data_IF_317970364168
#
_entry.id   IF_317970364168
#
_cell.length_a   1.000
_cell.length_b   1.000
_cell.length_c   1.000
_cell.angle_alpha   90.00
_cell.angle_beta   90.00
_cell.angle_gamma   90.00
#
_symmetry.space_group_name_H-M   'P 1'
#
loop_
_entity.id
_entity.type
_entity.pdbx_description
1 polymer ?
#
# COMPACT_ATOMS: atom_id res chain seq x y z
N UNK A 1 26.01 -38.02 -5.42
CA UNK A 1 26.95 -36.42 -6.33
C UNK A 1 25.72 -35.92 -7.03
N UNK A 2 25.62 -34.94 -6.89
CA UNK A 2 25.08 -33.92 -8.09
C UNK A 2 26.44 -33.93 -8.52
N UNK A 3 26.08 -33.67 -9.99
CA UNK A 3 27.13 -33.17 -11.03
C UNK A 3 27.41 -31.73 -11.38
N UNK A 4 28.26 -31.11 -11.62
CA UNK A 4 28.49 -29.69 -11.83
C UNK A 4 27.12 -28.85 -13.03
N UNK A 5 26.92 -29.98 -14.10
CA UNK A 5 25.83 -29.87 -15.12
C UNK A 5 24.09 -29.60 -14.51
N UNK A 6 23.75 -30.67 -13.66
CA UNK A 6 22.84 -30.80 -12.64
C UNK A 6 22.48 -29.35 -11.94
N UNK A 7 23.59 -28.76 -10.85
CA UNK A 7 23.55 -27.60 -10.39
C UNK A 7 23.48 -26.42 -11.06
N UNK A 8 23.85 -26.39 -12.59
CA UNK A 8 23.86 -24.97 -13.30
C UNK A 8 22.11 -24.96 -14.00
N UNK A 9 21.96 -25.88 -13.94
CA UNK A 9 20.38 -26.44 -14.93
C UNK A 9 19.46 -26.09 -13.28
N UNK A 10 19.66 -26.39 -12.64
CA UNK A 10 18.57 -26.02 -11.39
C UNK A 10 19.16 -24.28 -10.49
N UNK A 11 19.88 -24.05 -11.10
CA UNK A 11 20.04 -22.59 -10.60
C UNK A 11 19.82 -21.94 -12.04
N UNK A 12 19.43 -22.15 -12.98
CA UNK A 12 18.77 -21.70 -14.05
C UNK A 12 17.33 -21.58 -13.90
N UNK A 13 16.46 -22.73 -13.45
CA UNK A 13 15.59 -23.26 -13.10
C UNK A 13 14.84 -21.89 -12.68
N UNK A 14 16.25 -21.94 -11.01
CA UNK A 14 15.47 -21.18 -10.14
C UNK A 14 15.55 -19.57 -10.33
N UNK A 15 16.63 -19.01 -11.42
CA UNK A 15 16.22 -17.85 -12.02
C UNK A 15 15.11 -17.58 -12.48
N UNK A 16 14.88 -18.68 -13.67
CA UNK A 16 13.33 -18.19 -13.89
C UNK A 16 12.15 -18.29 -13.46
N UNK A 17 12.16 -19.03 -12.22
CA UNK A 17 10.97 -18.97 -11.59
C UNK A 17 10.81 -17.55 -11.07
N UNK A 18 12.02 -16.79 -10.62
CA UNK A 18 11.78 -15.21 -9.76
C UNK A 18 11.92 -14.32 -10.87
N UNK A 19 12.22 -13.90 -12.14
CA UNK A 19 12.64 -13.27 -13.02
C UNK A 19 10.89 -12.31 -12.91
N UNK A 20 9.38 -12.51 -13.04
CA UNK A 20 8.60 -12.25 -12.96
C UNK A 20 7.95 -12.00 -12.05
N UNK A 21 8.26 -12.47 -10.37
CA UNK A 21 8.46 -11.07 -9.30
C UNK A 21 9.13 -10.76 -9.15
N UNK A 22 10.79 -10.93 -9.50
CA UNK A 22 11.42 -9.67 -10.04
C UNK A 22 10.80 -8.15 -10.68
N UNK A 23 10.28 -8.50 -11.54
CA UNK A 23 10.09 -7.42 -12.79
C UNK A 23 8.86 -6.49 -11.25
N UNK A 24 7.89 -7.63 -11.15
CA UNK A 24 7.02 -6.46 -10.23
C UNK A 24 7.70 -5.74 -9.20
N UNK A 25 8.63 -6.28 -8.49
CA UNK A 25 8.94 -5.22 -7.76
C UNK A 25 10.03 -4.08 -8.05
N UNK A 26 10.44 -4.70 -8.96
CA UNK A 26 10.95 -3.30 -9.87
C UNK A 26 9.74 -2.34 -10.18
N UNK A 27 8.70 -3.05 -10.88
CA UNK A 27 8.18 -1.60 -11.23
C UNK A 27 6.78 -1.12 -10.06
N UNK A 28 7.01 -1.80 -9.40
CA UNK A 28 6.05 -1.28 -7.70
C UNK A 28 7.38 -0.28 -7.25
N UNK A 29 8.74 -0.41 -7.04
CA UNK A 29 9.44 0.74 -6.85
C UNK A 29 9.75 1.51 -7.56
N UNK A 30 9.48 1.29 -9.13
CA UNK A 30 10.05 2.49 -9.93
C UNK A 30 8.90 3.63 -9.58
N UNK A 31 7.24 3.39 -9.30
CA UNK A 31 6.22 3.85 -8.66
C UNK A 31 6.49 4.81 -7.76
N UNK A 32 7.28 3.92 -6.79
CA UNK A 32 7.28 4.58 -5.62
C UNK A 32 8.67 5.65 -5.80
N UNK A 33 9.33 5.53 -6.14
CA UNK A 33 10.53 6.58 -6.73
C UNK A 33 10.03 7.78 -7.65
N UNK A 34 9.01 7.49 -8.71
CA UNK A 34 8.47 8.31 -9.27
C UNK A 34 7.59 9.55 -8.01
N UNK A 35 6.88 8.71 -7.31
CA UNK A 35 5.69 9.81 -6.20
C UNK A 35 6.68 10.08 -5.18
N UNK A 36 7.82 9.60 -4.84
CA UNK A 36 8.64 10.36 -3.88
C UNK A 36 9.33 11.29 -5.04
N UNK A 37 9.97 11.52 -5.39
CA UNK A 37 10.37 13.12 -6.52
C UNK A 37 9.95 13.69 -6.73
N UNK A 38 8.63 13.25 -7.05
CA UNK A 38 7.39 14.23 -7.50
C UNK A 38 6.82 15.20 -6.67
N UNK A 39 7.06 14.37 -4.95
CA UNK A 39 6.11 15.05 -4.26
C UNK A 39 4.35 14.64 -3.99
N UNK A 40 4.24 13.69 -4.92
CA UNK A 40 2.56 13.51 -5.32
C UNK A 40 1.85 13.71 -4.17
N UNK A 41 2.33 12.56 -3.22
CA UNK A 41 2.12 11.99 -2.14
C UNK A 41 1.53 13.03 -1.24
N UNK A 42 2.45 14.19 -0.72
CA UNK A 42 1.84 15.63 -0.05
C UNK A 42 1.45 16.25 -0.64
N UNK A 43 1.73 16.36 -2.03
CA UNK A 43 0.22 17.32 -2.56
C UNK A 43 -0.87 17.00 -2.71
N UNK A 44 -0.92 15.58 -2.83
CA UNK A 44 -2.19 15.28 -3.18
C UNK A 44 -3.10 14.91 -1.83
N UNK A 45 -2.68 14.63 -0.79
CA UNK A 45 -3.16 14.90 0.69
C UNK A 45 -3.44 16.18 0.57
N UNK A 46 -2.65 17.01 1.10
CA UNK A 46 -2.68 18.10 1.28
C UNK A 46 -3.81 18.94 -0.20
N UNK A 47 -4.13 18.88 -1.28
CA UNK A 47 -5.17 18.68 -1.99
C UNK A 47 -6.76 18.57 -1.62
N UNK A 48 -6.59 17.37 -1.02
CA UNK A 48 -8.28 16.31 -0.35
C UNK A 48 -7.64 16.83 1.51
N UNK A 49 -7.48 17.30 2.04
CA UNK A 49 -7.17 17.60 3.35
C UNK A 49 -8.12 19.16 3.50
N UNK A 50 -9.26 18.96 4.34
CA UNK A 50 -9.97 19.69 4.92
C UNK A 50 -9.32 21.04 6.06
N UNK A 51 -9.59 22.20 6.16
CA UNK A 51 -9.43 23.02 7.46
C UNK A 51 -9.39 22.20 8.31
N UNK A 52 -10.81 21.95 8.27
CA UNK A 52 -11.01 21.03 9.94
C UNK A 52 -10.87 19.50 9.69
N UNK A 53 -10.64 18.68 10.96
CA UNK A 53 -9.59 17.71 10.36
C UNK A 53 -11.25 16.79 10.24
N UNK A 54 -11.17 15.92 9.59
CA UNK A 54 -12.62 14.62 8.78
C UNK A 54 -11.82 13.30 8.83
N UNK A 55 -12.38 12.52 9.62
CA UNK A 55 -11.47 11.44 9.11
C UNK A 55 -11.98 10.46 8.03
N UNK A 56 -13.30 10.54 7.28
CA UNK A 56 -13.38 10.02 6.44
C UNK A 56 -12.29 10.49 4.94
N UNK A 57 -12.16 11.89 4.88
CA UNK A 57 -11.40 12.75 3.96
C UNK A 57 -9.92 12.13 4.06
N UNK A 58 -9.48 12.37 5.35
CA UNK A 58 -7.81 11.76 5.32
C UNK A 58 -8.49 9.86 5.21
N UNK A 59 -9.21 9.54 5.29
CA UNK A 59 -8.88 7.93 5.08
C UNK A 59 -8.72 7.69 3.45
N UNK A 60 -9.68 8.52 2.66
CA UNK A 60 -9.63 8.62 1.44
C UNK A 60 -8.28 8.86 0.67
N UNK A 61 -7.91 10.13 1.28
CA UNK A 61 -6.81 10.69 0.67
C UNK A 61 -5.28 9.70 1.11
N UNK A 62 -5.48 9.09 2.06
CA UNK A 62 -4.19 8.01 2.42
C UNK A 62 -4.77 6.61 1.76
N UNK A 63 -5.74 6.56 1.13
CA UNK A 63 -6.38 5.01 0.58
C UNK A 63 -5.56 5.32 -1.25
N UNK A 64 -6.15 6.56 -1.77
CA UNK A 64 -5.14 6.89 -2.82
C UNK A 64 -3.77 7.03 -3.20
N UNK A 65 -3.28 7.91 -2.10
CA UNK A 65 -1.66 8.20 -1.58
C UNK A 65 -1.19 6.43 -1.97
N UNK A 66 -1.82 5.72 -1.20
CA UNK A 66 -0.84 4.18 -0.93
C UNK A 66 -1.56 3.37 -2.43
N UNK A 67 -2.56 3.85 -3.01
CA UNK A 67 -2.68 2.65 -4.09
C UNK A 67 -1.50 2.66 -5.21
N UNK A 68 -1.14 3.99 -4.77
CA UNK A 68 0.14 3.90 -5.94
C UNK A 68 1.34 3.95 -5.41
N UNK A 69 1.67 3.81 -4.35
CA UNK A 69 3.04 3.43 -3.73
C UNK A 69 2.63 2.84 -2.08
N UNK A 70 2.54 1.77 -2.11
CA UNK A 70 2.33 0.85 -0.44
C UNK A 70 4.33 1.24 0.22
N UNK A 71 4.09 2.11 0.67
CA UNK A 71 5.61 2.13 1.56
C UNK A 71 4.76 2.86 2.70
N UNK A 72 4.71 2.46 4.04
CA UNK A 72 4.44 2.69 4.96
C UNK A 72 5.30 3.89 5.89
N UNK A 73 6.41 3.50 5.82
CA UNK A 73 7.70 3.64 6.23
C UNK A 73 8.06 4.67 5.58
N UNK A 74 7.65 5.38 4.14
CA UNK A 74 7.70 6.64 3.19
C UNK A 74 6.28 7.76 3.75
N UNK A 75 5.30 6.74 3.63
CA UNK A 75 3.96 7.30 3.55
C UNK A 75 3.88 8.40 5.24
N UNK A 76 4.16 6.99 6.28
CA UNK A 76 4.51 7.73 7.52
C UNK A 76 5.66 9.09 7.73
N UNK A 77 6.77 8.97 7.23
CA UNK A 77 7.47 9.55 7.54
C UNK A 77 7.55 11.23 6.49
N UNK A 78 6.70 11.08 5.38
CA UNK A 78 6.06 12.17 4.39
C UNK A 78 4.95 13.23 4.94
N UNK A 79 4.20 12.63 5.69
CA UNK A 79 2.77 12.74 6.02
C UNK A 79 3.06 13.44 7.43
N UNK A 80 3.86 12.54 8.26
CA UNK A 80 4.05 13.25 10.21
C UNK A 80 4.14 14.66 10.18
N UNK A 81 4.69 15.16 9.63
CA UNK A 81 5.13 16.75 10.00
C UNK A 81 3.68 17.63 9.18
N UNK A 82 3.37 17.20 8.09
CA UNK A 82 2.13 18.02 7.43
C UNK A 82 0.66 17.76 8.53
N UNK A 83 0.77 16.23 8.84
CA UNK A 83 -0.30 16.14 10.09
C UNK A 83 -0.57 16.43 11.24
N UNK A 84 1.15 16.72 11.92
CA UNK A 84 1.07 17.19 13.25
C UNK A 84 0.79 18.99 13.08
N UNK A 85 1.57 19.42 11.99
CA UNK A 85 1.83 20.98 11.81
C UNK A 85 -0.27 21.31 11.65
N UNK A 86 -0.96 20.47 11.10
CA UNK A 86 -2.04 20.97 10.62
C UNK A 86 -3.04 20.64 12.08
N UNK A 87 -3.31 19.02 12.28
CA UNK A 87 -3.63 18.51 12.97
C UNK A 87 -3.18 17.98 14.52
N UNK A 88 -2.72 18.51 15.28
CA UNK A 88 -1.99 18.27 16.17
C UNK A 88 -2.50 17.58 17.08
N UNK A 89 -3.94 17.78 17.59
CA UNK A 89 -5.28 17.02 18.32
C UNK A 89 -5.66 16.11 17.35
N UNK A 90 -5.49 15.49 16.75
CA UNK A 90 -5.57 14.15 16.37
C UNK A 90 -4.53 13.04 16.35
N UNK A 91 -3.73 13.38 16.67
CA UNK A 91 -2.47 12.69 15.93
C UNK A 91 -2.84 11.02 15.86
N UNK A 92 -2.84 10.67 17.37
CA UNK A 92 -3.53 8.94 17.50
C UNK A 92 -4.97 8.78 16.35
N UNK A 93 -5.53 9.43 15.72
CA UNK A 93 -6.45 8.78 14.70
C UNK A 93 -6.01 9.01 13.51
N UNK A 94 -4.81 10.15 13.35
CA UNK A 94 -4.57 9.92 12.27
C UNK A 94 -3.26 8.93 11.91
N UNK A 95 -2.46 8.30 12.92
CA UNK A 95 -2.00 7.37 13.01
C UNK A 95 -2.46 5.60 12.59
N UNK A 96 -3.85 5.85 13.72
CA UNK A 96 -4.61 4.39 13.16
C UNK A 96 -4.96 4.55 11.92
N UNK A 97 -5.65 5.84 11.22
CA UNK A 97 -6.09 6.10 9.68
C UNK A 97 -5.14 5.62 9.23
N UNK A 98 -4.08 6.03 8.86
CA UNK A 98 -2.33 5.65 7.95
C UNK A 98 -2.20 4.48 8.15
N UNK A 99 -2.17 3.73 9.45
CA UNK A 99 -1.93 2.03 9.08
C UNK A 99 -2.75 1.31 8.83
N UNK A 100 -4.20 1.50 9.27
CA UNK A 100 -5.24 0.76 8.72
C UNK A 100 -5.45 0.76 7.41
N UNK A 101 -5.23 2.07 6.61
CA UNK A 101 -5.61 1.87 5.15
C UNK A 101 -4.54 1.71 4.75
N UNK A 102 -3.52 1.47 5.52
CA UNK A 102 -1.89 1.10 5.05
C UNK A 102 -2.63 -0.44 4.28
N UNK A 103 -2.63 -1.00 5.39
CA UNK A 103 -2.77 -2.62 5.72
C UNK A 103 -4.28 -3.22 4.32
N UNK A 104 -5.08 -2.36 4.53
CA UNK A 104 -6.26 -2.54 3.68
C UNK A 104 -5.56 -2.28 2.30
N UNK A 105 -5.29 -1.23 1.23
CA UNK A 105 -4.78 -0.92 0.73
C UNK A 105 -3.61 -1.90 -0.01
N UNK A 106 -2.87 -2.10 0.70
CA UNK A 106 -1.51 -3.57 0.33
C UNK A 106 -2.04 -4.32 0.06
N UNK A 107 -3.89 -5.29 0.46
CA UNK A 107 -4.56 -6.35 -0.32
C UNK A 107 -4.64 -5.33 -1.96
N UNK A 108 -4.69 -4.51 -2.07
CA UNK A 108 -5.53 -4.68 -3.45
C UNK A 108 -4.68 -3.63 -4.51
N UNK A 109 -3.44 -2.80 -3.98
CA UNK A 109 -2.95 -2.03 -4.70
C UNK A 109 -1.91 -2.69 -5.44
N UNK A 110 -1.74 -1.93 -6.90
CA UNK A 110 -0.87 -2.73 -7.81
C UNK A 110 0.70 -2.88 -7.40
N UNK A 111 0.88 -1.62 -6.58
CA UNK A 111 2.10 -1.21 -6.25
C UNK A 111 2.46 -2.25 -5.18
N UNK A 112 1.76 -2.94 -4.03
CA UNK A 112 1.83 -4.05 -2.98
C UNK A 112 3.17 -5.11 -3.69
N UNK A 113 4.29 -4.80 -3.24
CA UNK A 113 5.20 -6.14 -3.87
C UNK A 113 4.15 -7.06 -2.82
N UNK A 114 4.53 -7.60 -1.57
CA UNK A 114 3.84 -8.49 -0.86
C UNK A 114 2.85 -9.16 -1.72
N UNK A 115 2.00 -8.69 -2.07
CA UNK A 115 0.58 -9.11 -3.18
C UNK A 115 1.20 -9.68 -4.09
N UNK A 116 1.93 -9.04 -5.03
CA UNK A 116 2.01 -9.29 -6.44
C UNK A 116 3.12 -10.67 -5.99
N UNK A 117 4.50 -10.41 -5.71
CA UNK A 117 4.90 -11.75 -4.94
C UNK A 117 4.40 -12.86 -5.03
N UNK A 118 3.39 -13.02 -3.85
CA UNK A 118 2.33 -14.08 -3.67
C UNK A 118 1.30 -14.05 -5.09
N UNK A 119 0.74 -13.44 -5.11
CA UNK A 119 0.29 -13.89 -6.52
C UNK A 119 1.02 -14.82 -7.83
N UNK A 120 2.23 -13.84 -7.77
CA UNK A 120 3.37 -14.62 -8.94
C UNK A 120 3.76 -16.00 -8.48
N UNK A 121 3.98 -16.12 -7.48
CA UNK A 121 4.36 -17.65 -6.88
C UNK A 121 3.55 -18.48 -6.87
N UNK A 122 1.67 -18.17 -7.16
CA UNK A 122 0.79 -19.29 -6.94
C UNK A 122 0.46 -19.57 -8.50
N UNK A 123 0.62 -18.52 -9.05
CA UNK A 123 0.50 -18.03 -10.71
C UNK A 123 -0.91 -17.85 -10.37
N UNK A 124 -1.55 -16.94 -9.93
CA UNK A 124 -2.92 -16.63 -9.39
C UNK A 124 -2.86 -15.10 -10.35
N UNK A 125 -4.15 -14.80 -11.20
CA UNK A 125 -4.04 -13.48 -12.08
C UNK A 125 -4.25 -12.15 -10.68
N UNK A 126 -4.01 -11.00 -10.90
CA UNK A 126 -4.41 -9.99 -10.58
C UNK A 126 -5.76 -9.87 -10.72
N UNK A 127 -6.57 -10.10 -11.73
CA UNK A 127 -7.58 -9.84 -11.93
C UNK A 127 -8.98 -11.12 -11.11
N UNK A 128 -8.20 -11.84 -10.98
CA UNK A 128 -8.95 -12.87 -10.28
C UNK A 128 -8.57 -12.66 -8.75
N UNK A 129 -7.87 -12.13 -8.28
CA UNK A 129 -7.31 -11.54 -7.35
C UNK A 129 -8.45 -11.26 -6.52
N UNK A 130 -8.72 -9.69 -7.35
CA UNK A 130 -9.66 -8.66 -7.26
C UNK A 130 -10.74 -9.16 -7.15
N UNK A 131 -10.92 -9.76 -7.81
CA UNK A 131 -12.89 -10.65 -8.09
C UNK A 131 -13.00 -11.33 -6.56
N UNK A 132 -12.21 -11.68 -6.23
CA UNK A 132 -12.22 -12.46 -4.61
C UNK A 132 -11.98 -11.86 -3.67
N UNK A 133 -11.19 -10.90 -3.35
CA UNK A 133 -11.23 -10.12 -2.22
C UNK A 133 -11.71 -8.80 -1.98
N UNK A 134 -12.54 -8.29 -2.82
CA UNK A 134 -13.09 -7.04 -3.10
C UNK A 134 -14.30 -6.91 -1.94
N UNK A 135 -14.99 -8.13 -1.75
CA UNK A 135 -16.21 -8.19 -1.14
C UNK A 135 -15.52 -7.52 0.72
N UNK A 136 -14.18 -8.59 1.07
CA UNK A 136 -13.56 -8.53 2.12
C UNK A 136 -12.83 -7.20 2.54
N UNK A 137 -12.47 -6.49 1.60
CA UNK A 137 -11.89 -5.13 1.57
C UNK A 137 -12.98 -4.00 1.27
N UNK A 138 -14.03 -4.05 0.77
CA UNK A 138 -15.06 -3.19 1.31
C UNK A 138 -16.04 -3.32 2.90
N UNK A 139 -16.16 -4.36 3.11
CA UNK A 139 -16.61 -5.19 4.53
C UNK A 139 -15.79 -4.71 5.42
N UNK A 140 -14.26 -4.91 5.09
CA UNK A 140 -13.41 -4.06 6.48
C UNK A 140 -13.33 -2.71 6.50
N UNK A 141 -13.37 -1.66 5.53
CA UNK A 141 -13.45 -0.47 4.77
C UNK A 141 -14.42 -0.01 5.39
N UNK A 142 -16.08 -0.07 5.23
CA UNK A 142 -16.77 -0.05 6.31
C UNK A 142 -16.52 -0.06 7.98
N UNK A 143 -16.14 -1.42 8.18
CA UNK A 143 -15.61 -1.28 9.41
C UNK A 143 -14.73 -0.07 9.98
N UNK A 144 -14.04 0.23 9.47
CA UNK A 144 -12.35 0.98 9.49
C UNK A 144 -13.05 2.52 9.50
N UNK A 145 -13.97 2.81 8.59
CA UNK A 145 -14.29 4.05 8.84
C UNK A 145 -15.31 4.37 9.63
N UNK A 146 -16.24 3.27 10.65
CA UNK A 146 -16.74 3.31 11.93
C UNK A 146 -16.00 3.80 13.10
N UNK A 147 -15.25 3.11 12.89
CA UNK A 147 -13.28 3.13 13.91
C UNK A 147 -13.40 4.72 14.35
N UNK A 148 -13.16 4.92 13.16
CA UNK A 148 -12.35 6.16 12.79
C UNK A 148 -13.60 7.64 13.25
N UNK A 149 -14.62 7.34 12.76
CA UNK A 149 -15.77 8.54 13.05
C UNK A 149 -15.65 8.24 14.27
N UNK A 150 -15.69 6.91 15.66
CA UNK A 150 -16.10 6.61 16.75
C UNK A 150 -15.00 7.45 17.16
N UNK A 151 -13.12 7.57 16.99
CA UNK A 151 -12.34 7.65 17.88
C UNK A 151 -12.02 9.31 17.28
N UNK A 152 -13.05 9.59 16.25
CA UNK A 152 -13.06 11.06 16.27
C UNK A 152 -13.70 11.55 17.44
N UNK A 153 -15.24 11.59 17.15
CA UNK A 153 -16.29 12.30 17.54
C UNK A 153 -16.79 11.94 19.04
N UNK A 154 -15.84 11.02 19.77
CA UNK A 154 -16.30 10.29 20.54
C UNK A 154 -15.16 10.62 22.04
#
# INVERSE_FOLDING_TARGET
KLKFDDCLEYAVDGIKKVVKPALYIMLAYTMFVICYWSGFTTWFVNALSTTTFNPFTNAIANAIAQFFHVDFGYTGFSLSAFYAAKYSNYTSTILTIMTSIHGLISFVAPTSVLMLVGLSTYDISYKDWLKYIWKFVIGLLIVLLIIFAVMTYM
#
